data_IF_126383687788
#
_entry.id   IF_126383687788
#
_cell.length_a   1.000
_cell.length_b   1.000
_cell.length_c   1.000
_cell.angle_alpha   90.00
_cell.angle_beta   90.00
_cell.angle_gamma   90.00
#
_symmetry.space_group_name_H-M   'P 1'
#
loop_
_entity.id
_entity.type
_entity.pdbx_description
1 polymer ?
#
# COMPACT_ATOMS: atom_id res chain seq x y z
N UNK A 1 2.28 -0.23 12.96
CA UNK A 1 1.74 0.55 12.19
C UNK A 1 2.56 1.62 11.23
N UNK A 2 2.02 2.28 10.00
CA UNK A 2 2.65 2.91 9.15
C UNK A 2 3.26 4.24 9.18
N UNK A 3 4.76 4.30 9.29
CA UNK A 3 5.86 5.42 9.65
C UNK A 3 4.98 6.71 8.52
N UNK A 4 4.27 8.02 8.41
CA UNK A 4 4.40 8.32 7.33
C UNK A 4 5.25 9.77 6.86
N UNK A 5 6.60 9.12 7.52
CA UNK A 5 7.66 10.05 7.40
C UNK A 5 8.60 9.11 6.85
N UNK A 6 8.35 7.63 6.82
CA UNK A 6 8.89 6.76 5.99
C UNK A 6 8.83 6.43 4.69
N UNK A 7 9.64 6.98 3.45
CA UNK A 7 8.81 6.61 2.20
C UNK A 7 8.81 4.98 2.04
N UNK A 8 9.96 4.12 2.80
CA UNK A 8 10.20 2.67 2.35
C UNK A 8 8.51 2.31 2.99
N UNK A 9 7.84 2.64 3.88
CA UNK A 9 6.68 2.27 4.07
C UNK A 9 5.28 2.81 3.43
N UNK A 10 4.35 1.83 2.76
CA UNK A 10 3.32 1.87 2.03
C UNK A 10 2.18 1.57 2.67
N UNK A 11 1.40 2.70 3.72
CA UNK A 11 0.02 2.77 4.61
C UNK A 11 -1.04 2.71 4.07
N UNK A 12 -1.94 2.49 4.73
CA UNK A 12 -3.21 2.87 3.97
C UNK A 12 -3.49 4.63 4.84
N UNK A 13 -4.20 5.14 4.19
CA UNK A 13 -4.65 6.73 4.24
C UNK A 13 -5.86 6.71 4.85
N UNK A 14 -6.25 5.92 4.43
CA UNK A 14 -8.28 5.68 5.20
C UNK A 14 -8.64 4.34 5.76
N UNK A 15 -9.52 4.36 6.44
CA UNK A 15 -9.89 2.87 6.91
C UNK A 15 -10.79 2.20 5.33
N UNK A 16 -10.90 0.90 4.87
CA UNK A 16 -11.55 0.54 4.22
C UNK A 16 -10.94 -1.05 4.18
N UNK A 17 -11.23 -1.48 2.77
CA UNK A 17 -10.88 -2.89 2.35
C UNK A 17 -9.85 -2.63 1.09
N UNK A 18 -8.93 -3.47 1.06
CA UNK A 18 -8.30 -3.49 0.11
C UNK A 18 -9.03 -4.56 -1.33
N UNK A 19 -8.92 -3.64 -2.19
CA UNK A 19 -9.67 -3.98 -3.64
C UNK A 19 -8.86 -5.15 -4.43
N UNK A 20 -7.22 -4.12 -4.81
CA UNK A 20 -6.42 -5.43 -5.06
C UNK A 20 -5.28 -4.97 -5.02
N UNK A 21 -4.16 -6.05 -4.50
CA UNK A 21 -2.47 -5.43 -4.27
C UNK A 21 -1.90 -5.46 -6.04
N UNK A 22 -1.32 -4.63 -6.32
CA UNK A 22 -0.62 -4.33 -7.77
C UNK A 22 0.88 -5.00 -7.57
N UNK A 23 1.31 -5.35 -6.78
CA UNK A 23 3.01 -5.74 -6.80
C UNK A 23 2.46 -7.17 -6.04
N UNK A 24 3.92 -7.61 -5.08
CA UNK A 24 4.45 -8.65 -4.75
C UNK A 24 5.87 -8.31 -4.22
N UNK A 25 6.59 -9.23 -3.21
CA UNK A 25 7.86 -9.34 -2.92
C UNK A 25 8.51 -9.36 -3.95
N UNK A 26 9.30 -8.50 -4.27
CA UNK A 26 10.56 -8.52 -5.21
C UNK A 26 10.44 -7.76 -6.93
N UNK A 27 9.13 -7.18 -6.65
CA UNK A 27 8.84 -6.37 -8.05
C UNK A 27 9.45 -5.26 -8.17
N UNK A 28 10.08 -4.50 -8.62
CA UNK A 28 10.69 -2.90 -8.54
C UNK A 28 9.67 -2.08 -8.99
N UNK A 29 9.47 -0.87 -8.67
CA UNK A 29 8.48 0.01 -8.36
C UNK A 29 9.17 1.28 -8.12
N UNK A 30 8.56 2.29 -8.93
CA UNK A 30 8.92 3.78 -8.94
C UNK A 30 8.16 4.49 -8.21
N UNK A 31 8.32 5.97 -8.05
CA UNK A 31 7.31 7.21 -7.08
C UNK A 31 6.12 6.74 -7.86
N UNK A 32 5.08 6.66 -7.73
CA UNK A 32 3.72 7.29 -8.31
C UNK A 32 2.80 5.92 -8.90
N UNK A 33 3.89 4.82 -8.68
CA UNK A 33 2.98 3.52 -8.92
C UNK A 33 2.08 3.12 -7.99
N UNK A 34 1.19 2.59 -8.52
CA UNK A 34 -0.17 2.12 -7.94
C UNK A 34 0.68 0.86 -7.37
N UNK A 35 0.57 0.76 -6.03
CA UNK A 35 0.98 -0.80 -5.06
C UNK A 35 -0.60 -1.19 -4.39
N UNK A 36 -1.71 -0.41 -4.27
CA UNK A 36 -2.65 -1.32 -3.93
C UNK A 36 -3.66 -0.65 -3.75
N UNK A 37 -4.99 -0.84 -4.17
CA UNK A 37 -6.04 0.01 -4.20
C UNK A 37 -7.39 -0.39 -3.19
N UNK A 38 -7.69 0.67 -2.13
CA UNK A 38 -8.60 0.50 -1.26
C UNK A 38 -9.98 1.44 -1.34
N UNK A 39 -11.04 0.65 -1.15
CA UNK A 39 -12.15 0.79 -1.45
C UNK A 39 -13.03 1.20 -0.09
N UNK A 40 -13.42 2.04 -0.05
CA UNK A 40 -13.97 2.89 1.07
C UNK A 40 -15.17 3.51 0.63
N UNK A 41 -16.23 3.69 1.50
CA UNK A 41 -17.66 4.71 1.38
C UNK A 41 -18.22 4.50 -0.29
N UNK A 42 -17.86 3.78 -1.25
CA UNK A 42 -18.12 3.50 -2.46
C UNK A 42 -16.95 4.17 -3.65
N UNK A 43 -15.74 4.70 -2.81
CA UNK A 43 -15.00 5.35 -3.12
C UNK A 43 -13.51 4.35 -3.62
N UNK A 44 -12.37 4.00 -3.88
CA UNK A 44 -11.49 4.13 -4.54
C UNK A 44 -10.46 4.97 -3.69
N UNK A 45 -9.80 4.53 -3.42
CA UNK A 45 -7.94 5.20 -3.10
C UNK A 45 -7.07 4.38 -3.65
N UNK A 46 -5.79 4.77 -3.92
CA UNK A 46 -4.83 4.16 -4.47
C UNK A 46 -3.66 4.80 -3.65
N UNK A 47 -3.25 3.72 -2.89
CA UNK A 47 -1.73 3.45 -2.54
C UNK A 47 -0.94 3.32 -3.54
N UNK A 48 -0.08 4.74 -3.59
CA UNK A 48 0.99 4.64 -4.83
C UNK A 48 2.61 4.87 -3.61
N UNK A 49 3.24 4.13 -4.62
CA UNK A 49 4.51 4.54 -4.26
C UNK A 49 5.53 5.54 -4.29
N UNK A 50 6.23 5.85 -2.71
CA UNK A 50 6.60 7.14 -2.30
C UNK A 50 7.50 7.00 -2.33
N UNK A 51 8.53 6.48 -3.30
CA UNK A 51 10.24 5.98 -3.56
C UNK A 51 10.04 4.97 -4.56
N UNK A 52 11.46 5.24 -5.45
CA UNK A 52 11.59 4.13 -6.31
C UNK A 52 12.39 2.64 -5.60
N UNK A 53 11.94 1.45 -5.67
CA UNK A 53 12.75 0.97 -4.76
C UNK A 53 12.38 -0.84 -5.91
N UNK A 54 12.18 -1.52 -4.85
CA UNK A 54 11.92 -3.17 -5.11
C UNK A 54 11.12 -3.36 -3.60
N UNK A 55 10.08 -3.92 -4.12
CA UNK A 55 9.19 -4.53 -2.77
C UNK A 55 9.61 -5.25 -1.83
N UNK A 56 10.01 -4.75 -0.50
CA UNK A 56 10.05 -6.06 0.30
C UNK A 56 9.32 -7.13 0.56
N UNK A 57 8.26 -6.63 1.93
CA UNK A 57 7.17 -7.13 2.12
C UNK A 57 5.77 -6.32 1.80
N UNK A 58 5.25 -7.80 1.51
CA UNK A 58 3.59 -7.18 1.68
C UNK A 58 2.51 -8.04 2.27
N UNK A 59 2.27 -6.81 3.32
CA UNK A 59 1.00 -7.50 4.81
C UNK A 59 0.07 -8.09 4.38
N UNK A 60 -0.63 -7.38 3.51
CA UNK A 60 -2.28 -7.43 3.09
C UNK A 60 -2.88 -8.22 1.78
N UNK A 61 -3.53 -8.59 1.61
CA UNK A 61 -3.92 -8.83 0.25
C UNK A 61 -5.57 -8.32 0.01
N UNK A 62 -5.74 -8.64 -1.03
CA UNK A 62 -7.22 -8.68 -1.98
C UNK A 62 -8.11 -9.13 -0.91
N UNK A 63 -8.94 -8.17 -0.71
CA UNK A 63 -10.44 -8.75 -0.02
C UNK A 63 -9.88 -8.14 1.61
N UNK A 64 -8.71 -8.03 2.24
CA UNK A 64 -8.38 -7.69 3.41
C UNK A 64 -9.00 -6.57 3.59
N UNK A 65 -9.62 -5.80 5.11
CA UNK A 65 -9.66 -4.92 5.67
C UNK A 65 -8.69 -4.26 6.30
N UNK A 66 -8.57 -2.86 6.12
CA UNK A 66 -8.01 -2.04 6.92
C UNK A 66 -8.03 -1.28 7.81
N UNK A 67 -7.26 -0.48 8.81
CA UNK A 67 -7.53 0.71 9.12
C UNK A 67 -6.39 1.63 9.12
N UNK A 68 -7.07 3.26 8.97
CA UNK A 68 -6.14 4.19 8.65
C UNK A 68 -5.11 3.75 9.75
N UNK A 69 -3.60 4.35 8.94
CA UNK A 69 -2.26 4.03 9.19
C UNK A 69 -1.76 2.97 9.45
N UNK A 70 -2.37 1.68 9.05
CA UNK A 70 -2.07 0.41 8.92
C UNK A 70 -1.07 0.04 7.80
N UNK A 71 0.03 -0.60 8.52
CA UNK A 71 1.40 -0.91 6.75
C UNK A 71 0.66 -1.92 6.25
N UNK A 72 1.16 -1.54 5.08
CA UNK A 72 0.41 -2.23 3.71
C UNK A 72 1.64 -3.24 3.36
N UNK A 73 2.51 -2.97 2.87
CA UNK A 73 3.87 -2.89 3.05
C UNK A 73 5.01 -2.49 3.03
N UNK A 74 6.08 -2.94 2.25
CA UNK A 74 7.39 -2.16 2.49
C UNK A 74 8.06 -2.21 1.16
N UNK A 75 9.06 -1.12 0.88
CA UNK A 75 9.68 -0.93 0.16
C UNK A 75 11.56 -0.80 0.31
N UNK A 76 12.26 -1.63 -0.01
CA UNK A 76 13.93 -1.17 0.31
C UNK A 76 14.42 -1.22 -1.01
#
# INVERSE_FOLDING_TARGET
>A
MADPNDKSQAGASIPGMVSKVNVKPGDQVKVNDVLAVIEAMKMETRVVARMDGTIDEVFVKGGQSVKAGELLLTIK
#
